data_IF_733321730700
#
_entry.id   IF_733321730700
#
_cell.length_a   1.000
_cell.length_b   1.000
_cell.length_c   1.000
_cell.angle_alpha   90.00
_cell.angle_beta   90.00
_cell.angle_gamma   90.00
#
_symmetry.space_group_name_H-M   'P 1'
#
loop_
_entity.id
_entity.type
_entity.pdbx_description
1 polymer ?
#
# COMPACT_ATOMS: atom_id res chain seq x y z
N UNK A 1 -13.73 -2.69 7.46
CA UNK A 1 -13.41 -3.99 7.30
C UNK A 1 -12.30 -3.69 6.25
N UNK A 2 -11.15 -3.56 6.48
CA UNK A 2 -9.72 -3.58 6.28
C UNK A 2 -8.50 -4.06 6.23
N UNK A 3 -7.85 -5.14 5.34
CA UNK A 3 -6.83 -5.65 6.01
C UNK A 3 -6.50 -6.85 7.08
N UNK A 4 -6.93 -7.87 6.88
CA UNK A 4 -6.74 -9.25 7.15
C UNK A 4 -6.91 -10.53 6.64
N UNK A 5 -5.42 -11.30 6.98
CA UNK A 5 -5.02 -12.39 6.21
C UNK A 5 -3.64 -12.45 5.16
N UNK A 6 -2.82 -11.84 5.41
CA UNK A 6 -1.60 -12.25 4.64
C UNK A 6 -0.59 -12.57 6.04
N UNK A 7 -1.39 -14.53 5.82
CA UNK A 7 -0.41 -15.07 6.89
C UNK A 7 0.91 -15.52 6.39
N UNK A 8 2.25 -15.72 6.69
CA UNK A 8 3.07 -16.47 5.99
C UNK A 8 2.89 -17.97 6.34
N UNK A 9 3.74 -18.61 5.64
CA UNK A 9 3.81 -20.03 5.29
C UNK A 9 4.74 -20.57 6.53
N UNK A 10 4.16 -21.57 7.36
CA UNK A 10 4.68 -21.67 8.23
C UNK A 10 5.80 -23.22 7.96
N UNK A 11 6.99 -22.94 8.31
CA UNK A 11 8.08 -24.08 8.24
C UNK A 11 8.02 -24.77 9.18
N UNK A 12 7.66 -25.95 9.17
CA UNK A 12 7.55 -27.36 9.96
C UNK A 12 8.89 -27.31 10.68
N UNK A 13 9.37 -27.42 11.86
CA UNK A 13 9.90 -28.04 12.95
C UNK A 13 9.30 -29.26 13.91
N UNK A 14 9.26 -30.15 13.60
CA UNK A 14 9.03 -31.81 14.56
C UNK A 14 9.49 -30.95 15.91
N UNK A 15 8.58 -31.19 17.24
CA UNK A 15 8.90 -30.74 18.61
C UNK A 15 8.27 -31.95 19.53
N UNK A 16 8.89 -32.87 20.62
CA UNK A 16 8.82 -33.97 21.30
C UNK A 16 7.67 -33.66 22.25
N UNK A 17 6.52 -34.55 22.61
CA UNK A 17 5.86 -34.43 23.46
C UNK A 17 6.22 -34.48 24.88
N UNK A 18 5.98 -33.71 26.13
CA UNK A 18 6.31 -34.05 27.25
C UNK A 18 5.45 -33.43 28.35
N UNK A 19 4.64 -34.47 28.86
CA UNK A 19 3.69 -33.96 29.44
C UNK A 19 3.98 -33.68 31.57
N UNK A 20 3.66 -32.09 31.42
CA UNK A 20 3.66 -32.04 33.13
C UNK A 20 2.64 -31.26 33.53
N UNK A 21 2.00 -31.75 34.71
CA UNK A 21 0.58 -31.17 34.94
C UNK A 21 1.00 -30.38 36.26
N UNK A 22 0.13 -29.01 36.23
CA UNK A 22 -0.11 -28.16 37.47
C UNK A 22 0.59 -27.23 38.09
N UNK A 23 0.63 -25.79 38.19
CA UNK A 23 0.19 -25.49 39.53
C UNK A 23 -0.64 -23.74 39.19
N UNK A 24 -2.15 -23.73 39.32
CA UNK A 24 -2.47 -22.35 38.97
C UNK A 24 -1.81 -21.26 40.11
N UNK A 25 -1.07 -19.75 39.67
CA UNK A 25 -0.77 -18.69 40.48
C UNK A 25 -1.89 -18.02 39.53
N UNK A 26 -2.64 -17.41 40.59
CA UNK A 26 -3.46 -16.61 40.16
C UNK A 26 -2.60 -14.93 39.85
N UNK A 27 -2.14 -14.93 39.16
CA UNK A 27 -1.25 -13.85 38.91
C UNK A 27 -2.57 -12.70 38.39
N UNK A 28 -2.47 -11.78 38.94
CA UNK A 28 -3.27 -10.39 38.88
C UNK A 28 -2.57 -9.89 37.86
N UNK A 29 -3.00 -9.78 36.52
CA UNK A 29 -2.51 -9.77 35.11
C UNK A 29 -3.10 -8.20 35.08
N UNK A 30 -2.32 -7.24 35.60
CA UNK A 30 -3.02 -5.71 35.08
C UNK A 30 -3.50 -5.58 33.41
N UNK A 31 -4.23 -5.42 33.01
CA UNK A 31 -5.21 -5.32 31.87
C UNK A 31 -4.35 -4.81 30.84
N UNK A 32 -3.45 -5.28 30.03
CA UNK A 32 -2.55 -5.09 29.12
C UNK A 32 -3.33 -4.47 28.08
N UNK A 33 -3.58 -3.07 27.99
CA UNK A 33 -4.19 -2.01 27.07
C UNK A 33 -3.66 -1.96 25.76
N UNK A 34 -4.18 -2.40 24.64
CA UNK A 34 -3.94 -3.04 23.29
C UNK A 34 -2.98 -1.48 22.58
N UNK A 35 -1.74 -1.86 23.11
CA UNK A 35 -1.33 -1.19 22.13
C UNK A 35 -0.89 -1.49 20.96
N UNK A 36 -1.50 -0.77 19.74
CA UNK A 36 -1.20 -0.45 18.75
C UNK A 36 0.10 -0.14 18.40
N UNK A 37 1.34 -1.16 18.49
CA UNK A 37 2.86 -0.62 18.53
C UNK A 37 3.32 -1.47 17.47
N UNK A 38 4.25 -0.95 16.28
CA UNK A 38 4.70 -1.95 15.55
C UNK A 38 5.67 -1.98 16.02
N UNK A 39 6.33 -3.09 16.04
CA UNK A 39 7.42 -4.28 16.33
C UNK A 39 7.76 -4.67 14.97
N UNK A 40 9.40 -5.12 14.93
CA UNK A 40 10.09 -5.80 13.92
C UNK A 40 10.52 -6.71 14.47
N UNK A 41 10.78 -8.05 13.75
CA UNK A 41 11.98 -9.39 13.78
C UNK A 41 13.21 -9.25 13.02
N UNK A 42 13.40 -8.19 13.07
CA UNK A 42 14.69 -7.27 12.41
C UNK A 42 14.59 -7.61 10.53
N UNK A 43 13.86 -7.67 10.26
CA UNK A 43 13.76 -7.29 8.91
C UNK A 43 13.98 -6.62 8.09
N UNK A 44 14.24 -6.07 6.48
CA UNK A 44 14.78 -5.31 5.79
C UNK A 44 14.00 -4.05 5.59
N UNK A 45 14.51 -3.20 5.92
CA UNK A 45 13.46 -1.55 5.41
C UNK A 45 13.90 -1.13 4.24
N UNK A 46 13.83 -0.55 3.40
CA UNK A 46 14.02 0.26 1.92
C UNK A 46 14.33 2.02 2.57
N UNK A 47 16.07 1.70 2.66
CA UNK A 47 16.55 3.17 2.91
C UNK A 47 16.25 4.01 1.85
N UNK A 48 16.22 4.02 0.62
CA UNK A 48 15.69 5.17 -0.31
C UNK A 48 14.71 4.29 -0.91
N UNK A 49 13.68 4.74 -1.92
CA UNK A 49 12.75 4.17 -2.57
C UNK A 49 12.75 5.17 -3.87
N UNK A 50 13.13 4.40 -4.67
CA UNK A 50 12.26 5.25 -6.76
C UNK A 50 11.13 4.53 -6.71
N UNK A 51 10.25 5.27 -6.61
CA UNK A 51 8.38 4.96 -7.05
C UNK A 51 8.43 4.96 -8.32
N UNK A 52 7.99 4.05 -9.10
CA UNK A 52 7.85 4.29 -10.71
C UNK A 52 6.13 3.73 -10.94
N UNK A 53 5.36 4.69 -11.31
CA UNK A 53 4.05 4.47 -11.98
C UNK A 53 3.78 3.85 -13.25
N UNK A 54 3.04 2.80 -13.10
CA UNK A 54 2.89 1.85 -14.42
C UNK A 54 1.25 2.26 -14.42
N UNK A 55 1.01 3.10 -15.60
CA UNK A 55 -0.61 3.08 -16.17
C UNK A 55 -0.94 2.31 -17.03
N UNK A 56 -1.84 0.73 -16.35
CA UNK A 56 -2.25 -0.23 -16.98
C UNK A 56 -3.57 0.17 -17.64
N UNK A 57 -3.54 0.46 -18.80
CA UNK A 57 -4.94 1.14 -19.51
C UNK A 57 -5.20 0.85 -20.68
N UNK A 58 -5.34 -0.09 -20.99
CA UNK A 58 -6.34 -0.44 -21.93
C UNK A 58 -7.31 -0.06 -22.69
N UNK A 59 -7.66 -0.16 -23.99
CA UNK A 59 -9.27 1.11 -24.78
C UNK A 59 -10.44 -0.28 -23.92
N UNK A 60 -10.18 -0.96 -23.88
CA UNK A 60 -11.37 -2.18 -23.34
C UNK A 60 -11.13 -3.06 -22.55
N UNK A 61 -11.84 -3.31 -21.01
CA UNK A 61 -11.62 -4.18 -20.09
C UNK A 61 -11.85 -5.99 -20.77
N UNK A 62 -11.75 -6.83 -20.21
CA UNK A 62 -11.75 -8.10 -20.64
C UNK A 62 -12.83 -8.61 -20.70
N UNK A 63 -14.13 -8.30 -20.67
CA UNK A 63 -15.72 -8.24 -20.62
C UNK A 63 -16.02 -7.04 -21.85
N UNK A 64 -15.29 -6.33 -22.61
CA UNK A 64 -15.45 -5.49 -23.76
C UNK A 64 -16.18 -4.19 -23.15
N UNK A 65 -16.44 -3.68 -21.97
CA UNK A 65 -16.72 -2.55 -21.01
C UNK A 65 -15.37 -1.44 -21.34
N UNK A 66 -15.48 -0.18 -21.85
CA UNK A 66 -14.31 0.93 -22.08
C UNK A 66 -13.71 0.98 -20.83
N UNK A 67 -12.46 0.86 -21.41
CA UNK A 67 -11.17 1.96 -20.10
C UNK A 67 -11.97 2.96 -19.84
N UNK A 68 -11.50 3.28 -18.37
CA UNK A 68 -12.33 4.43 -17.96
C UNK A 68 -10.83 5.01 -16.91
N UNK A 69 -9.82 4.45 -17.11
CA UNK A 69 -8.91 5.52 -16.48
C UNK A 69 -8.70 7.07 -17.39
N UNK A 70 -8.51 7.71 -16.72
CA UNK A 70 -8.19 9.68 -17.09
C UNK A 70 -7.40 9.58 -16.64
N UNK A 71 -7.03 10.50 -18.20
CA UNK A 71 -5.59 11.55 -18.27
C UNK A 71 -5.44 12.50 -16.58
N UNK A 72 -6.59 12.66 -16.17
CA UNK A 72 -6.66 13.36 -14.82
C UNK A 72 -5.93 12.70 -13.73
N UNK A 73 -6.69 11.31 -13.48
CA UNK A 73 -6.20 10.71 -12.62
C UNK A 73 -4.58 10.40 -12.69
N UNK A 74 -4.08 9.81 -13.86
CA UNK A 74 -2.59 9.52 -13.95
C UNK A 74 -2.19 11.16 -13.75
N UNK A 75 -2.22 12.03 -14.29
CA UNK A 75 -1.47 13.44 -13.85
C UNK A 75 -1.44 13.28 -12.34
N UNK A 76 -2.77 13.40 -11.83
CA UNK A 76 -2.91 13.57 -10.20
C UNK A 76 -1.76 12.29 -9.45
N UNK A 77 -1.39 11.32 -9.66
CA UNK A 77 -0.62 10.42 -9.29
C UNK A 77 0.52 10.81 -9.71
N UNK A 78 0.82 11.22 -10.66
CA UNK A 78 2.65 11.42 -10.88
C UNK A 78 2.67 12.85 -10.10
N UNK A 79 1.81 13.52 -10.07
CA UNK A 79 1.92 14.43 -9.42
C UNK A 79 2.09 14.50 -7.75
N UNK A 80 1.23 13.84 -7.44
CA UNK A 80 1.38 13.56 -5.81
C UNK A 80 3.07 12.89 -5.72
N UNK A 81 3.41 12.08 -6.93
CA UNK A 81 4.66 10.92 -6.14
C UNK A 81 5.72 12.40 -6.92
N UNK A 82 5.66 12.85 -7.56
CA UNK A 82 6.48 14.41 -7.61
C UNK A 82 6.94 14.74 -6.19
N UNK A 83 5.76 15.66 -5.75
CA UNK A 83 5.27 16.23 -4.44
C UNK A 83 6.07 15.96 -3.56
N UNK A 84 6.43 14.00 -3.30
CA UNK A 84 7.29 13.65 -1.87
C UNK A 84 8.48 13.90 -1.96
N UNK A 85 8.60 15.00 -2.60
CA UNK A 85 10.25 14.90 -2.26
C UNK A 85 11.15 16.12 -1.87
N UNK A 86 11.92 16.30 -1.26
CA UNK A 86 11.80 15.56 -0.11
C UNK A 86 11.49 16.38 1.59
N UNK A 87 10.74 15.43 1.94
CA UNK A 87 10.24 15.28 3.40
C UNK A 87 8.69 16.04 3.77
N UNK A 88 7.74 15.40 3.29
CA UNK A 88 6.18 15.76 3.53
C UNK A 88 6.02 14.69 4.66
N UNK A 89 5.07 13.77 4.61
CA UNK A 89 4.28 12.96 5.48
C UNK A 89 4.98 11.81 5.52
N UNK A 90 6.01 11.29 4.85
CA UNK A 90 7.20 10.07 5.29
C UNK A 90 8.00 10.34 6.11
N UNK A 91 8.16 11.76 6.59
CA UNK A 91 9.25 12.09 7.87
C UNK A 91 9.07 11.07 9.10
N UNK A 92 7.82 10.76 9.02
CA UNK A 92 7.20 9.89 10.01
C UNK A 92 8.43 8.41 9.70
N UNK A 93 8.54 7.82 9.03
CA UNK A 93 9.10 6.53 8.54
C UNK A 93 10.66 6.72 9.42
N UNK A 94 11.09 7.98 9.06
CA UNK A 94 12.47 8.13 9.78
C UNK A 94 13.04 7.11 11.33
N UNK A 95 11.65 7.19 11.89
CA UNK A 95 11.64 6.28 13.04
C UNK A 95 12.12 4.36 12.53
N UNK A 96 11.13 4.56 12.14
CA UNK A 96 11.70 2.76 11.08
C UNK A 96 13.26 2.45 10.87
N UNK A 97 14.23 1.34 11.34
CA UNK A 97 14.97 0.63 11.03
C UNK A 97 15.27 -0.82 10.97
N UNK A 98 15.81 -1.47 9.77
CA UNK A 98 15.98 -2.28 9.29
C UNK A 98 17.40 -2.72 8.97
N UNK A 99 17.31 -4.40 8.33
CA UNK A 99 19.03 -4.61 8.21
C UNK A 99 19.03 -4.28 6.52
N UNK A 100 19.67 -3.13 6.14
CA UNK A 100 20.21 -2.87 4.76
C UNK A 100 21.75 -3.28 4.65
N UNK A 101 22.00 -3.81 3.76
CA UNK A 101 23.18 -4.11 3.35
C UNK A 101 24.02 -4.65 4.61
N UNK A 102 23.32 -5.73 5.04
CA UNK A 102 24.28 -6.38 6.50
C UNK A 102 24.51 -5.38 7.83
N UNK A 103 23.44 -4.53 7.85
CA UNK A 103 23.86 -3.02 8.78
C UNK A 103 22.33 -2.90 9.27
N UNK A 104 21.92 -2.45 10.44
CA UNK A 104 20.58 -1.86 11.04
C UNK A 104 20.39 -0.48 10.43
N UNK A 105 19.72 -0.27 9.61
CA UNK A 105 20.08 1.43 9.05
C UNK A 105 18.08 1.95 9.14
N UNK A 106 18.36 3.10 9.68
CA UNK A 106 16.92 3.97 9.42
C UNK A 106 16.69 4.03 8.09
N UNK A 107 15.27 4.46 8.04
CA UNK A 107 14.63 4.85 6.46
C UNK A 107 15.18 6.44 6.51
N UNK A 108 15.21 6.59 5.06
CA UNK A 108 15.63 8.18 4.98
C UNK A 108 14.51 8.65 3.95
N UNK A 109 13.68 8.84 4.45
CA UNK A 109 12.38 9.94 3.63
C UNK A 109 12.47 10.97 2.84
N UNK A 110 14.09 11.14 2.77
CA UNK A 110 14.35 11.84 1.84
C UNK A 110 15.01 11.42 0.40
N UNK A 111 14.92 10.23 0.78
CA UNK A 111 15.39 9.27 -0.59
C UNK A 111 14.25 8.75 -0.71
N UNK A 112 13.13 8.91 -0.77
CA UNK A 112 11.50 8.33 -1.07
C UNK A 112 11.59 9.39 -2.83
N UNK A 113 11.36 8.83 -3.85
CA UNK A 113 11.86 9.68 -5.14
C UNK A 113 10.56 9.24 -6.14
N UNK A 114 10.23 9.77 -6.69
CA UNK A 114 9.80 9.60 -7.85
C UNK A 114 10.83 9.22 -9.10
N UNK A 115 10.92 8.10 -9.69
CA UNK A 115 11.07 7.19 -10.73
C UNK A 115 10.93 7.39 -11.99
N UNK A 116 9.70 7.76 -12.57
CA UNK A 116 8.91 7.70 -13.25
C UNK A 116 7.80 7.43 -13.66
N UNK A 117 7.10 7.80 -14.89
CA UNK A 117 5.78 6.78 -15.22
C UNK A 117 5.93 5.81 -16.45
N UNK A 118 5.22 4.97 -16.38
CA UNK A 118 5.01 4.12 -18.16
C UNK A 118 3.64 4.07 -18.19
N UNK A 119 3.22 4.43 -19.55
CA UNK A 119 1.82 4.04 -19.74
C UNK A 119 1.99 2.86 -20.96
N UNK A 120 0.93 1.61 -20.42
CA UNK A 120 0.40 0.50 -21.36
C UNK A 120 -1.08 0.56 -21.37
N UNK A 121 -0.99 0.28 -22.77
CA UNK A 121 -2.54 0.20 -23.13
C UNK A 121 -2.40 -1.46 -23.91
N UNK A 122 -1.79 -2.25 -23.54
CA UNK A 122 -2.01 -3.45 -24.01
C UNK A 122 -3.18 -4.10 -22.82
N UNK A 123 -3.95 -5.10 -23.74
CA UNK A 123 -5.00 -5.41 -23.42
C UNK A 123 -4.90 -6.57 -21.64
N UNK A 124 -5.62 -6.37 -20.98
CA UNK A 124 -5.29 -7.52 -19.76
C UNK A 124 -5.50 -8.95 -20.37
N UNK A 125 -5.13 -9.64 -19.77
CA UNK A 125 -4.91 -11.09 -20.36
C UNK A 125 -6.31 -11.40 -19.56
N UNK A 126 -6.76 -12.71 -20.04
CA UNK A 126 -8.08 -13.09 -20.01
C UNK A 126 -8.13 -13.69 -18.61
N UNK A 127 -9.08 -13.59 -17.35
CA UNK A 127 -9.00 -13.52 -16.34
C UNK A 127 -8.66 -15.47 -16.01
N UNK A 128 -7.98 -15.61 -15.01
CA UNK A 128 -7.76 -17.06 -14.69
C UNK A 128 -8.21 -17.54 -12.56
N UNK A 129 -7.78 -18.41 -12.31
CA UNK A 129 -8.09 -18.63 -11.05
C UNK A 129 -6.71 -17.14 -10.38
N UNK A 130 -7.52 -16.99 -9.17
CA UNK A 130 -8.89 -17.14 -8.28
C UNK A 130 -9.54 -16.12 -8.79
N UNK A 131 -8.96 -15.60 -9.83
CA UNK A 131 -10.21 -14.37 -10.53
C UNK A 131 -11.25 -14.88 -11.32
N UNK A 132 -11.45 -16.36 -11.47
CA UNK A 132 -12.42 -17.01 -12.31
C UNK A 132 -14.20 -16.42 -11.95
N UNK A 133 -14.29 -15.61 -10.71
CA UNK A 133 -15.59 -15.48 -9.88
C UNK A 133 -16.21 -14.09 -10.65
N UNK A 134 -14.59 -13.85 -11.14
CA UNK A 134 -15.08 -12.27 -11.95
C UNK A 134 -14.60 -11.96 -12.81
N UNK A 135 -15.50 -10.80 -13.81
CA UNK A 135 -15.38 -10.97 -15.31
C UNK A 135 -13.91 -9.66 -15.74
N UNK A 136 -13.24 -9.13 -14.63
CA UNK A 136 -12.79 -7.85 -14.99
C UNK A 136 -11.44 -8.27 -14.30
N UNK A 137 -10.56 -9.07 -14.23
CA UNK A 137 -9.73 -9.25 -13.18
C UNK A 137 -8.60 -9.96 -13.86
N UNK A 138 -7.45 -9.32 -13.24
CA UNK A 138 -6.12 -10.05 -12.97
C UNK A 138 -5.59 -10.83 -12.00
N UNK A 139 -4.65 -11.44 -12.58
CA UNK A 139 -3.98 -12.49 -11.14
C UNK A 139 -2.80 -11.74 -10.84
N UNK A 140 -2.49 -12.06 -9.55
CA UNK A 140 -0.93 -11.46 -8.90
C UNK A 140 0.52 -11.68 -10.07
N UNK A 141 0.26 -12.92 -10.16
CA UNK A 141 1.01 -13.16 -11.44
C UNK A 141 0.97 -12.60 -12.58
N UNK A 142 -0.23 -11.91 -13.44
CA UNK A 142 -0.66 -11.64 -14.26
C UNK A 142 0.05 -10.09 -14.35
N UNK A 143 -0.28 -9.21 -12.95
CA UNK A 143 0.25 -8.22 -12.94
C UNK A 143 2.01 -7.96 -12.91
N UNK A 144 2.32 -9.01 -12.17
CA UNK A 144 3.95 -9.06 -12.04
C UNK A 144 4.55 -9.20 -13.07
N UNK A 145 3.82 -10.22 -13.94
CA UNK A 145 4.30 -10.43 -15.43
C UNK A 145 4.22 -9.40 -16.70
N UNK A 146 3.50 -8.30 -16.04
CA UNK A 146 3.13 -7.07 -16.83
C UNK A 146 4.13 -5.89 -16.30
N UNK A 147 4.30 -5.91 -15.31
CA UNK A 147 5.74 -5.04 -14.93
C UNK A 147 6.96 -5.15 -14.91
N UNK A 148 7.26 -6.72 -15.31
CA UNK A 148 8.86 -7.43 -15.63
C UNK A 148 8.43 -6.99 -17.25
N UNK A 149 7.45 -6.56 -18.25
CA UNK A 149 7.59 -6.27 -19.19
C UNK A 149 7.68 -5.06 -19.18
N UNK A 150 7.19 -4.28 -18.66
CA UNK A 150 7.63 -2.90 -18.55
C UNK A 150 8.55 -1.87 -18.25
N UNK A 151 9.17 -2.85 -17.06
CA UNK A 151 10.82 -2.42 -16.50
C UNK A 151 11.79 -2.83 -17.96
N UNK A 152 11.74 -3.79 -18.59
CA UNK A 152 12.43 -4.16 -19.75
C UNK A 152 12.33 -3.46 -20.79
N UNK A 153 11.21 -2.10 -20.92
CA UNK A 153 10.72 -1.83 -22.04
C UNK A 153 11.37 -0.23 -21.43
N UNK A 154 11.32 0.10 -20.47
CA UNK A 154 12.12 1.49 -20.40
C UNK A 154 12.89 1.40 -19.64
N UNK A 155 14.30 0.15 -19.81
CA UNK A 155 15.10 -0.29 -19.10
C UNK A 155 15.31 -0.36 -17.30
N UNK A 156 14.24 0.19 -16.41
CA UNK A 156 14.12 0.22 -15.32
C UNK A 156 14.72 -1.20 -14.96
N UNK A 157 15.30 -1.50 -13.34
CA UNK A 157 15.93 -1.94 -12.71
C UNK A 157 15.27 -2.64 -11.30
N UNK A 158 15.00 -4.27 -10.98
CA UNK A 158 14.57 -3.95 -10.18
C UNK A 158 15.48 -4.65 -8.72
N UNK A 159 15.17 -4.14 -7.55
CA UNK A 159 15.95 -3.86 -6.19
C UNK A 159 15.06 -3.40 -5.06
N UNK A 160 16.01 -3.33 -3.53
CA UNK A 160 15.85 -2.74 -2.63
C UNK A 160 15.44 -1.33 -2.32
N UNK A 161 15.77 -0.72 -3.61
CA UNK A 161 15.70 0.65 -3.55
C UNK A 161 14.54 0.99 -5.05
N UNK A 162 13.43 0.36 -5.06
CA UNK A 162 13.00 0.63 -6.19
C UNK A 162 11.39 -0.20 -6.22
N UNK A 163 10.64 0.36 -6.19
CA UNK A 163 9.24 0.06 -6.18
C UNK A 163 8.27 0.22 -7.21
N UNK A 164 7.72 -0.48 -7.77
CA UNK A 164 7.03 -0.63 -9.05
C UNK A 164 4.99 -0.58 -8.80
N UNK A 165 4.41 0.67 -8.89
CA UNK A 165 3.29 0.70 -8.18
C UNK A 165 2.45 0.19 -9.79
N UNK A 166 1.33 -0.60 -10.39
CA UNK A 166 0.91 -0.68 -11.06
C UNK A 166 -1.04 -0.10 -10.77
N UNK A 167 -1.09 0.94 -11.68
CA UNK A 167 -2.46 1.17 -11.63
C UNK A 167 -3.43 0.26 -12.73
N UNK A 168 -4.41 0.24 -12.39
CA UNK A 168 -5.34 -0.44 -13.39
C UNK A 168 -6.91 0.51 -13.65
N UNK A 169 -7.51 0.13 -14.80
CA UNK A 169 -8.73 0.60 -14.95
C UNK A 169 -9.81 0.72 -13.72
N UNK A 170 -11.18 0.94 -13.85
CA UNK A 170 -11.57 1.24 -12.99
C UNK A 170 -12.23 -0.13 -13.11
N UNK A 171 -12.81 -0.90 -11.73
CA UNK A 171 -13.47 -1.96 -11.95
C UNK A 171 -12.71 -2.85 -12.50
N UNK A 172 -11.39 -3.08 -13.02
CA UNK A 172 -10.28 -4.35 -13.30
C UNK A 172 -9.88 -4.58 -11.67
N UNK A 173 -10.29 -5.70 -10.99
CA UNK A 173 -9.75 -6.07 -9.98
C UNK A 173 -8.00 -7.12 -10.56
N UNK A 174 -7.09 -7.60 -8.86
CA UNK A 174 -6.30 -8.19 -9.08
C UNK A 174 -6.83 -9.50 -7.67
N UNK A 175 -6.69 -10.22 -8.04
CA UNK A 175 -6.95 -11.36 -7.25
C UNK A 175 -5.43 -12.04 -6.87
N UNK A 176 -5.55 -12.38 -5.98
CA UNK A 176 -4.08 -13.00 -5.14
C UNK A 176 -4.96 -14.30 -4.30
N UNK A 177 -3.83 -15.29 -3.87
CA UNK A 177 -4.85 -16.41 -2.40
C UNK A 177 -5.04 -15.80 -1.57
N UNK A 178 -5.15 -14.48 -1.20
CA UNK A 178 -5.81 -14.03 0.07
C UNK A 178 -7.11 -13.34 0.10
N UNK A 179 -7.31 -13.01 -1.14
CA UNK A 179 -8.51 -12.42 -1.91
C UNK A 179 -8.27 -11.60 -2.99
N UNK A 180 -9.56 -10.42 -3.37
CA UNK A 180 -9.35 -9.89 -4.29
C UNK A 180 -9.64 -8.49 -3.94
N UNK A 181 -8.91 -7.30 -4.74
CA UNK A 181 -9.25 -6.42 -4.52
C UNK A 181 -10.75 -5.54 -4.88
N UNK A 182 -11.53 -4.68 -4.80
CA UNK A 182 -12.73 -4.07 -5.03
C UNK A 182 -13.67 -5.11 -4.70
N UNK A 183 -13.76 -6.45 -4.07
CA UNK A 183 -14.82 -7.44 -3.81
C UNK A 183 -15.44 -7.02 -2.64
N UNK A 184 -17.26 -6.69 -2.85
CA UNK A 184 -18.28 -6.43 -2.97
C UNK A 184 -18.73 -6.61 -1.32
N UNK A 185 -18.02 -8.06 -0.80
CA UNK A 185 -17.34 -8.32 0.11
C UNK A 185 -16.71 -8.31 1.46
N UNK A 186 -15.20 -7.27 0.78
CA UNK A 186 -14.34 -6.46 1.76
C UNK A 186 -12.99 -6.74 1.09
N UNK A 187 -12.76 -6.09 -0.46
CA UNK A 187 -11.81 -6.11 -0.91
C UNK A 187 -10.81 -5.25 -0.31
N UNK A 188 -9.46 -5.22 -0.96
CA UNK A 188 -8.45 -4.15 -0.61
C UNK A 188 -8.78 -2.87 -1.55
N UNK A 189 -7.92 -2.12 -1.08
CA UNK A 189 -7.92 -1.26 -2.26
C UNK A 189 -6.03 -0.89 -2.97
N UNK A 190 -5.06 -1.40 -1.92
CA UNK A 190 -3.62 -1.56 -2.24
C UNK A 190 -3.27 -2.68 -1.86
N UNK A 191 -2.15 -3.30 -2.72
CA UNK A 191 -1.25 -4.17 -2.04
C UNK A 191 0.04 -3.84 -2.60
N UNK A 192 1.26 -3.90 -1.73
CA UNK A 192 2.58 -4.49 -1.90
C UNK A 192 2.52 -5.81 -2.20
N UNK A 193 3.46 -6.26 -2.81
CA UNK A 193 3.92 -7.78 -3.16
C UNK A 193 5.69 -7.51 -3.16
N UNK A 194 6.48 -8.64 -2.84
CA UNK A 194 7.50 -8.84 -3.08
C UNK A 194 7.86 -10.20 -4.18
N UNK A 195 8.59 -10.08 -5.17
CA UNK A 195 9.27 -11.45 -5.70
C UNK A 195 10.83 -11.65 -6.10
N UNK A 196 11.17 -12.91 -5.83
CA UNK A 196 12.32 -12.74 -6.53
C UNK A 196 12.81 -12.41 -8.11
N UNK A 197 14.02 -11.50 -8.45
CA UNK A 197 13.88 -11.34 -10.15
C UNK A 197 14.76 -11.30 -10.35
N UNK A 198 15.71 -12.01 -11.77
CA UNK A 198 16.93 -11.80 -11.52
C UNK A 198 18.04 -11.69 -10.76
N UNK A 199 18.22 -12.58 -9.29
CA UNK A 199 18.84 -12.42 -8.60
C UNK A 199 19.16 -11.65 -7.31
N UNK A 200 17.99 -10.62 -7.71
CA UNK A 200 17.54 -9.84 -6.58
C UNK A 200 16.31 -9.55 -6.26
N UNK A 201 15.57 -8.84 -5.66
CA UNK A 201 14.52 -8.66 -5.24
C UNK A 201 13.24 -7.61 -6.27
N UNK A 202 12.64 -8.19 -6.60
CA UNK A 202 10.92 -7.14 -7.32
C UNK A 202 10.31 -6.67 -6.16
N UNK A 203 10.53 -5.28 -5.82
CA UNK A 203 9.17 -4.76 -5.20
C UNK A 203 8.02 -4.17 -6.10
N UNK A 204 6.83 -4.49 -5.81
CA UNK A 204 5.95 -3.91 -6.67
C UNK A 204 4.32 -4.25 -5.61
N UNK A 205 3.58 -3.46 -6.36
CA UNK A 205 2.25 -3.43 -5.79
C UNK A 205 1.00 -2.79 -6.87
N UNK A 206 -0.02 -3.04 -6.73
CA UNK A 206 -1.25 -1.90 -7.05
C UNK A 206 -1.99 -1.04 -6.36
N UNK A 207 -2.04 -0.22 -6.74
CA UNK A 207 -3.36 0.63 -6.17
C UNK A 207 -4.61 0.74 -7.53
N UNK A 208 -5.90 0.49 -6.74
CA UNK A 208 -7.06 0.08 -7.30
C UNK A 208 -7.62 1.39 -7.39
N UNK A 209 -8.49 1.62 -8.46
CA UNK A 209 -9.73 2.65 -8.38
C UNK A 209 -10.66 2.34 -8.29
N UNK A 210 -11.52 2.29 -7.69
CA UNK A 210 -13.14 1.43 -7.58
C UNK A 210 -13.96 2.57 -8.16
N UNK A 211 -14.90 1.93 -8.60
CA UNK A 211 -16.21 2.93 -9.89
C UNK A 211 -16.75 3.72 -8.73
N UNK A 212 -16.77 3.31 -7.10
CA UNK A 212 -17.48 3.61 -6.03
C UNK A 212 -16.42 4.55 -5.07
N UNK A 213 -17.01 4.71 -4.20
CA UNK A 213 -16.42 5.65 -3.00
C UNK A 213 -15.93 4.46 -2.13
N UNK A 214 -15.54 3.26 -2.06
CA UNK A 214 -15.34 1.56 -1.04
C UNK A 214 -13.86 2.19 -0.81
N UNK A 215 -12.85 2.85 -1.70
CA UNK A 215 -11.72 3.05 -1.29
C UNK A 215 -11.39 4.47 -0.59
N UNK A 216 -12.05 5.80 -0.66
CA UNK A 216 -12.56 6.93 -0.46
C UNK A 216 -13.35 6.95 0.51
N UNK A 217 -12.74 6.79 2.06
CA UNK A 217 -13.86 7.13 2.76
C UNK A 217 -13.36 8.87 3.82
N UNK A 218 -12.54 9.47 3.36
CA UNK A 218 -12.50 10.73 3.84
C UNK A 218 -14.20 11.30 4.44
N UNK A 219 -15.16 10.83 3.38
CA UNK A 219 -15.96 11.54 4.01
C UNK A 219 -16.74 11.17 6.05
N UNK A 220 -16.32 10.00 6.72
CA UNK A 220 -16.70 9.21 7.46
C UNK A 220 -16.65 10.02 8.93
N UNK A 221 -15.78 11.28 8.45
CA UNK A 221 -14.96 11.59 9.83
C UNK A 221 -15.60 13.52 9.95
N UNK A 222 -16.47 13.95 9.51
CA UNK A 222 -16.45 15.15 9.29
C UNK A 222 -18.07 15.17 8.88
N UNK A 223 -19.26 14.81 10.26
CA UNK A 223 -20.82 15.38 9.64
C UNK A 223 -21.02 16.45 9.24
N UNK A 224 -19.70 17.32 9.09
CA UNK A 224 -20.07 19.22 8.56
C UNK A 224 -19.47 19.19 7.03
N UNK A 225 -19.03 18.11 6.38
CA UNK A 225 -18.03 17.86 5.11
C UNK A 225 -19.35 17.83 3.89
N UNK A 226 -19.58 18.26 3.29
CA UNK A 226 -20.81 18.62 2.19
C UNK A 226 -19.89 17.99 1.08
N UNK A 227 -21.06 17.10 1.12
CA UNK A 227 -21.15 15.52 0.10
C UNK A 227 -20.64 16.17 -1.39
N UNK A 228 -19.91 17.20 -1.55
CA UNK A 228 -19.89 17.68 -3.46
C UNK A 228 -18.66 18.22 -3.89
N UNK A 229 -17.81 18.31 -3.09
CA UNK A 229 -16.04 18.65 -3.31
C UNK A 229 -14.61 17.82 -3.08
N UNK A 230 -14.99 16.34 -3.43
CA UNK A 230 -13.64 15.76 -3.36
C UNK A 230 -12.24 16.91 -3.54
N UNK A 231 -11.30 16.92 -3.12
CA UNK A 231 -10.33 17.89 -3.04
C UNK A 231 -9.85 17.90 -4.46
N UNK A 232 -9.51 16.78 -5.33
CA UNK A 232 -9.23 16.57 -7.22
C UNK A 232 -10.93 16.43 -7.43
N UNK A 233 -11.57 16.49 -6.73
CA UNK A 233 -13.04 16.66 -7.86
C UNK A 233 -13.33 15.75 -8.37
N UNK A 234 -13.28 14.27 -8.08
CA UNK A 234 -13.21 13.13 -7.78
C UNK A 234 -12.76 12.55 -6.47
N UNK A 235 -14.04 11.96 -5.82
CA UNK A 235 -13.44 10.80 -4.72
C UNK A 235 -12.73 9.50 -5.08
N UNK A 236 -13.07 8.82 -6.01
CA UNK A 236 -12.62 7.22 -6.11
C UNK A 236 -10.85 7.90 -6.70
N UNK A 237 -10.59 9.24 -6.88
CA UNK A 237 -9.35 9.64 -7.17
C UNK A 237 -8.35 9.64 -6.06
N UNK A 238 -9.35 10.51 -5.51
CA UNK A 238 -8.33 10.70 -4.42
C UNK A 238 -8.49 9.65 -3.23
N UNK A 239 -9.15 8.88 -3.29
CA UNK A 239 -8.67 7.35 -2.31
C UNK A 239 -7.60 6.53 -2.88
N UNK A 240 -7.36 6.59 -4.23
CA UNK A 240 -6.28 6.08 -4.73
C UNK A 240 -5.26 7.11 -4.88
N UNK A 241 -4.77 8.36 -4.82
CA UNK A 241 -3.70 9.14 -4.05
C UNK A 241 -3.64 9.34 -2.42
N UNK A 242 -4.85 8.44 -1.32
CA UNK A 242 -4.16 7.96 -0.31
C UNK A 242 -3.65 6.63 -0.37
N UNK A 243 -4.70 5.54 -0.80
CA UNK A 243 -4.25 4.28 -1.01
C UNK A 243 -2.56 4.23 -1.45
N UNK A 244 -1.99 4.96 -2.61
CA UNK A 244 -0.82 5.24 -2.94
C UNK A 244 0.00 5.57 -2.08
N UNK A 245 -0.39 6.12 -1.11
CA UNK A 245 0.55 6.99 -0.06
C UNK A 245 1.15 5.90 1.43
N UNK A 246 -0.48 5.12 0.93
CA UNK A 246 -0.41 4.18 2.23
C UNK A 246 0.45 2.65 1.53
N UNK A 247 0.52 2.73 0.59
CA UNK A 247 0.93 1.44 -0.12
C UNK A 247 2.87 1.73 -0.40
N UNK A 248 3.27 2.57 -0.48
CA UNK A 248 4.92 3.49 -0.20
C UNK A 248 5.37 2.99 0.93
N UNK A 249 4.49 3.78 2.07
CA UNK A 249 4.83 3.53 3.35
C UNK A 249 5.10 2.41 3.98
N UNK A 250 3.65 1.45 3.69
CA UNK A 250 4.09 -0.20 4.14
C UNK A 250 5.33 -0.73 3.34
N UNK A 251 5.76 -0.72 1.82
CA UNK A 251 6.29 -1.45 1.10
C UNK A 251 8.01 -0.65 1.58
N UNK A 252 8.12 0.81 2.06
CA UNK A 252 9.52 0.95 2.88
C UNK A 252 9.70 0.33 4.29
N UNK A 253 8.33 0.32 5.00
CA UNK A 253 9.20 -0.37 6.12
C UNK A 253 8.75 -1.68 6.27
N UNK A 254 8.43 -2.55 5.58
CA UNK A 254 8.69 -3.54 5.26
C UNK A 254 8.33 -4.36 4.13
N UNK A 255 9.43 -4.42 3.21
CA UNK A 255 9.47 -4.48 2.25
C UNK A 255 9.24 -5.89 1.70
N UNK A 256 9.62 -7.13 2.37
CA UNK A 256 9.81 -8.64 2.35
C UNK A 256 8.44 -8.78 3.01
N UNK A 257 7.35 -8.22 4.01
CA UNK A 257 6.76 -8.94 4.87
C UNK A 257 7.19 -9.95 6.06
N UNK A 258 8.84 -8.99 6.23
CA UNK A 258 9.13 -9.60 7.95
C UNK A 258 9.81 -8.41 8.31
N UNK A 259 9.39 -7.34 8.15
CA UNK A 259 9.85 -5.94 8.56
C UNK A 259 9.16 -5.45 9.62
N UNK A 260 8.26 -4.09 9.62
CA UNK A 260 7.48 -3.89 11.06
C UNK A 260 6.15 -3.80 10.47
N UNK A 261 5.51 -4.44 11.82
CA UNK A 261 3.78 -4.53 11.96
C UNK A 261 3.59 -5.00 13.02
N UNK A 262 2.27 -5.09 13.27
CA UNK A 262 2.01 -4.94 14.31
C UNK A 262 1.39 -7.27 14.79
N UNK A 263 1.17 -7.33 16.18
CA UNK A 263 0.88 -8.74 16.40
C UNK A 263 -0.07 -9.66 15.66
N UNK A 264 -0.88 -8.16 15.26
CA UNK A 264 -1.99 -8.49 14.35
C UNK A 264 -1.48 -8.64 12.46
N UNK A 265 -0.55 -8.13 12.34
CA UNK A 265 -0.02 -8.10 11.12
C UNK A 265 -0.33 -6.63 9.96
N UNK A 266 -0.66 -5.96 11.13
CA UNK A 266 -1.22 -4.32 10.59
C UNK A 266 0.22 -3.55 10.55
N UNK A 267 0.64 -3.43 8.81
CA UNK A 267 1.86 -2.10 8.92
C UNK A 267 1.66 -0.93 9.35
N UNK A 268 2.39 0.41 8.86
CA UNK A 268 2.83 1.43 9.61
C UNK A 268 1.42 2.05 8.81
N UNK A 269 0.58 1.76 7.86
CA UNK A 269 -0.48 2.82 7.22
C UNK A 269 -1.32 1.85 7.23
N UNK A 270 -1.95 0.58 7.68
CA UNK A 270 -2.61 -0.04 8.03
C UNK A 270 -3.38 0.24 9.46
N UNK A 271 -2.32 0.45 10.44
CA UNK A 271 -3.07 1.00 11.59
C UNK A 271 -3.95 2.34 11.64
N UNK A 272 -3.43 3.14 10.99
CA UNK A 272 -4.04 4.52 10.62
C UNK A 272 -5.21 4.60 9.30
N UNK A 273 -5.17 3.64 8.25
CA UNK A 273 -5.55 3.30 7.22
C UNK A 273 -7.48 4.04 7.87
N UNK A 274 -7.82 5.13 7.29
CA UNK A 274 -8.87 6.03 7.04
C UNK A 274 -8.58 7.06 8.61
N UNK A 275 -7.73 7.31 9.27
CA UNK A 275 -7.19 8.26 9.83
C UNK A 275 -6.33 9.47 9.17
N UNK A 276 -7.98 10.19 9.32
CA UNK A 276 -7.50 12.04 8.36
C UNK A 276 -7.05 12.57 9.40
N UNK A 277 -5.86 13.60 9.44
CA UNK A 277 -6.28 15.05 10.17
C UNK A 277 -7.28 15.59 10.09
N UNK A 278 -7.52 16.70 10.61
CA UNK A 278 -8.63 17.96 10.35
C UNK A 278 -8.11 18.61 9.09
N UNK A 279 -9.20 19.27 8.18
CA UNK A 279 -8.68 19.84 7.41
C UNK A 279 -8.10 20.97 7.01
N UNK A 280 -7.08 21.42 6.16
CA UNK A 280 -6.37 22.41 6.36
C UNK A 280 -6.87 23.47 5.11
N UNK A 281 -8.00 22.93 4.37
CA UNK A 281 -8.63 23.34 3.31
C UNK A 281 -9.66 22.69 2.88
N UNK A 282 -10.79 23.52 2.75
CA UNK A 282 -12.14 22.95 2.28
C UNK A 282 -12.19 21.61 2.77
N UNK A 283 -11.37 20.57 1.69
CA UNK A 283 -11.53 19.14 1.62
C UNK A 283 -10.06 18.27 1.99
N UNK A 284 -9.37 19.25 1.52
CA UNK A 284 -7.99 18.65 1.82
C UNK A 284 -7.16 18.70 3.42
N UNK A 285 -6.91 17.67 3.92
CA UNK A 285 -6.12 17.50 4.87
C UNK A 285 -4.54 18.00 5.12
N UNK A 286 -4.14 17.75 3.95
CA UNK A 286 -2.14 17.66 3.73
C UNK A 286 -2.05 19.05 2.22
N UNK A 287 -0.76 19.46 2.95
CA UNK A 287 0.08 19.94 1.88
C UNK A 287 1.16 19.12 1.63
N UNK A 288 1.19 18.68 0.20
CA UNK A 288 2.66 18.17 -0.04
C UNK A 288 2.87 18.20 -1.21
N UNK A 289 4.73 19.49 -1.20
CA UNK A 289 4.64 20.37 -2.30
C UNK A 289 4.09 21.41 -2.23
N UNK A 290 3.42 22.13 -2.99
CA UNK A 290 2.79 23.16 -3.37
C UNK A 290 1.30 22.99 -3.75
N UNK A 291 0.83 21.53 -3.41
CA UNK A 291 -0.77 20.56 -3.70
C UNK A 291 -0.85 20.05 -2.78
N UNK A 292 -2.93 20.35 -2.52
CA UNK A 292 -3.33 20.03 -1.63
C UNK A 292 -4.11 18.85 -1.78
N UNK A 293 -3.87 17.37 -0.90
CA UNK A 293 -3.97 16.51 -1.00
C UNK A 293 -5.16 16.24 0.27
N UNK A 294 -6.29 14.93 0.09
CA UNK A 294 -6.74 14.49 1.21
C UNK A 294 -5.71 12.65 1.27
N UNK A 295 -5.23 12.83 2.12
CA UNK A 295 -4.26 11.66 2.53
C UNK A 295 -4.63 10.97 3.84
N UNK A 296 -4.34 9.75 3.87
CA UNK A 296 -4.65 8.96 5.50
C UNK A 296 -3.31 8.91 6.21
N UNK A 297 -3.32 9.46 7.44
CA UNK A 297 -2.39 9.13 8.40
C UNK A 297 -1.61 8.27 8.48
N UNK A 298 -0.36 8.53 8.68
CA UNK A 298 0.76 7.15 9.36
C UNK A 298 0.59 6.76 10.35
N UNK A 299 0.87 5.55 10.90
CA UNK A 299 1.42 5.29 12.35
C UNK A 299 2.69 5.95 13.00
N UNK A 300 2.77 6.42 13.78
CA UNK A 300 3.91 6.71 14.71
C UNK A 300 4.24 6.38 16.24
N UNK A 301 5.23 5.26 15.91
CA UNK A 301 6.12 4.75 17.20
C UNK A 301 5.67 5.45 18.46
N UNK A 302 6.77 6.48 17.97
CA UNK A 302 7.14 7.44 19.18
C UNK A 302 6.24 8.16 19.94
N UNK A 303 5.54 8.62 19.85
CA UNK A 303 3.74 9.21 20.03
C UNK A 303 2.86 8.58 20.52
N UNK A 304 2.49 7.11 19.61
CA UNK A 304 1.88 5.94 19.47
C UNK A 304 0.78 6.61 18.78
N UNK A 305 0.41 6.96 17.92
CA UNK A 305 -0.28 7.78 17.46
C UNK A 305 -0.51 8.16 16.13
N UNK A 306 -1.72 8.08 15.32
CA UNK A 306 -1.69 8.15 13.50
C UNK A 306 -1.56 9.63 13.35
N UNK A 307 -0.55 10.38 12.62
CA UNK A 307 0.03 11.75 12.15
C UNK A 307 -0.08 12.06 10.32
N UNK A 308 -0.25 13.11 10.56
CA UNK A 308 -0.08 13.44 9.00
C UNK A 308 1.04 14.02 8.74
N UNK A 309 1.55 14.76 9.30
CA UNK A 309 3.13 14.91 9.50
C UNK A 309 4.16 14.03 10.41
N UNK A 310 5.07 13.71 9.99
CA UNK A 310 6.47 13.13 10.72
C UNK A 310 6.90 14.53 11.61
N UNK A 311 7.44 14.01 12.73
CA UNK A 311 8.30 14.94 13.63
C UNK A 311 9.30 15.27 12.68
#
# INVERSE_FOLDING_TARGET
MASVYKRTLPVFLAGILGVTLGFSIMSATAGAANKKHLITDDGPVMQSAKVYAIYWQPPTLQNGAEGTMTPRQNKLVSQLLSDMQPGGMFKVLSQYSGYAHGRKQFVNPSQIRFGGTAFDDTAYPSSQKPCRKHSNCITEKQMRDEITKVMSENGWKPGMDSLYLVYTDIDENVCDSSGCSNSQDGGWCGSHYNAPQNGTQLLYGVVITPSDETCSNAESQSPDAPYLDATNGNMSTDGTLSTTTHEIAETVTDPLGTGWGDVKGNEVADVCSYSFAPFVHKTANLAVGNHLYQLSNLWDNKTNSCVSLGP
#
